data_IF_362533417957
#
_entry.id   IF_362533417957
#
_cell.length_a   1.000
_cell.length_b   1.000
_cell.length_c   1.000
_cell.angle_alpha   90.00
_cell.angle_beta   90.00
_cell.angle_gamma   90.00
#
_symmetry.space_group_name_H-M   'P 1'
#
loop_
_entity.id
_entity.type
_entity.pdbx_description
1 polymer ?
#
# COMPACT_ATOMS: atom_id res chain seq x y z
N UNK A 1 2.79 89.33 -17.13
CA UNK A 1 1.39 89.76 -17.81
C UNK A 1 0.18 88.10 -18.10
N UNK A 2 -0.31 88.49 -17.11
CA UNK A 2 -1.58 88.54 -17.48
C UNK A 2 -2.62 87.16 -17.91
N UNK A 3 -3.08 87.25 -16.84
CA UNK A 3 -5.17 86.52 -16.35
C UNK A 3 -4.81 84.79 -17.08
N UNK A 4 -5.42 84.05 -15.66
CA UNK A 4 -6.85 83.98 -15.45
C UNK A 4 -7.72 83.43 -15.88
N UNK A 5 -8.18 82.85 -16.04
CA UNK A 5 -9.81 81.81 -15.85
C UNK A 5 -10.18 81.06 -15.10
N UNK A 6 -10.83 80.88 -14.09
CA UNK A 6 -11.67 79.64 -13.39
C UNK A 6 -12.72 79.49 -14.56
N UNK A 7 -12.73 77.86 -14.44
CA UNK A 7 -13.87 77.30 -14.61
C UNK A 7 -13.84 76.09 -13.16
N UNK A 8 -14.73 76.43 -12.29
CA UNK A 8 -15.63 75.41 -11.43
C UNK A 8 -16.52 74.43 -12.25
N UNK A 9 -16.41 73.27 -12.19
CA UNK A 9 -17.47 72.50 -12.95
C UNK A 9 -17.44 71.36 -11.46
N UNK A 10 -18.48 71.32 -10.90
CA UNK A 10 -19.25 70.43 -10.53
C UNK A 10 -19.48 68.93 -11.34
N UNK A 11 -18.67 68.34 -10.59
CA UNK A 11 -19.14 66.62 -11.26
C UNK A 11 -19.47 66.20 -9.64
N UNK A 12 -20.65 65.16 -9.97
CA UNK A 12 -21.29 64.20 -8.96
C UNK A 12 -20.28 63.29 -8.70
N UNK A 13 -20.05 62.94 -7.59
CA UNK A 13 -19.98 61.45 -7.07
C UNK A 13 -20.74 60.65 -6.88
N UNK A 14 -21.05 59.35 -7.77
CA UNK A 14 -21.23 58.60 -7.73
C UNK A 14 -20.13 57.73 -7.38
N UNK A 15 -20.95 57.30 -6.09
CA UNK A 15 -20.45 55.98 -5.15
C UNK A 15 -21.21 54.75 -5.99
N UNK A 16 -20.18 53.89 -6.86
CA UNK A 16 -20.32 52.73 -7.19
C UNK A 16 -20.05 51.92 -6.33
N UNK A 17 -20.38 51.43 -5.74
CA UNK A 17 -19.99 50.18 -4.43
C UNK A 17 -19.85 49.32 -5.17
N UNK A 18 -18.79 49.05 -5.79
CA UNK A 18 -17.94 47.53 -5.65
C UNK A 18 -18.34 46.19 -4.17
N UNK A 19 -19.65 45.32 -4.68
CA UNK A 19 -19.49 44.33 -3.23
C UNK A 19 -18.53 43.27 -3.80
N UNK A 20 -17.83 43.63 -2.90
CA UNK A 20 -16.72 42.29 -2.98
C UNK A 20 -17.78 40.96 -2.43
N UNK A 21 -17.92 40.09 -3.65
CA UNK A 21 -18.52 38.83 -3.22
C UNK A 21 -17.04 37.82 -2.70
N UNK A 22 -16.98 37.54 -1.44
CA UNK A 22 -16.02 37.16 -0.60
C UNK A 22 -16.75 35.73 -1.25
N UNK A 23 -15.78 34.76 -1.94
CA UNK A 23 -16.19 33.24 -2.31
C UNK A 23 -15.31 32.67 -1.31
N UNK A 24 -16.22 32.68 -0.12
CA UNK A 24 -15.36 31.29 1.17
C UNK A 24 -15.58 30.02 0.21
N UNK A 25 -14.31 29.86 -0.56
CA UNK A 25 -14.20 28.37 -0.80
C UNK A 25 -14.18 27.50 0.56
N UNK A 26 -15.35 26.82 0.75
CA UNK A 26 -14.97 26.16 1.80
C UNK A 26 -14.09 25.25 1.22
N UNK A 27 -13.26 24.71 1.27
CA UNK A 27 -12.11 23.92 1.07
C UNK A 27 -12.92 22.37 2.06
N UNK A 28 -13.72 21.96 2.31
CA UNK A 28 -13.96 20.67 2.79
C UNK A 28 -13.16 19.91 1.97
N UNK A 29 -12.04 18.92 2.20
CA UNK A 29 -11.66 18.07 1.41
C UNK A 29 -12.59 17.16 2.17
N UNK A 30 -13.49 16.71 0.85
CA UNK A 30 -14.14 15.34 1.03
C UNK A 30 -13.22 14.08 1.32
N UNK A 31 -13.13 13.63 3.17
CA UNK A 31 -12.67 12.82 3.85
C UNK A 31 -13.69 11.65 2.60
N UNK A 32 -13.52 11.47 1.58
CA UNK A 32 -13.74 10.09 1.14
C UNK A 32 -13.45 9.19 2.09
N UNK A 33 -13.92 8.51 2.40
CA UNK A 33 -13.84 6.96 3.59
C UNK A 33 -13.63 6.39 2.28
N UNK A 34 -12.35 5.83 1.32
CA UNK A 34 -12.00 4.95 0.94
C UNK A 34 -12.12 3.97 1.72
N UNK A 35 -13.20 2.71 1.41
CA UNK A 35 -13.42 1.70 1.71
C UNK A 35 -12.18 0.56 1.62
N UNK A 36 -11.65 0.81 3.00
CA UNK A 36 -9.94 0.37 3.25
C UNK A 36 -9.48 -1.32 2.32
N UNK A 37 -9.06 -1.15 1.24
CA UNK A 37 -8.72 -2.30 0.65
C UNK A 37 -7.96 -3.46 1.59
N UNK A 38 -8.83 -4.94 1.91
CA UNK A 38 -7.55 -5.66 2.81
C UNK A 38 -7.65 -6.86 1.93
N UNK A 39 -6.59 -7.64 2.79
CA UNK A 39 -6.25 -8.97 2.09
C UNK A 39 -7.36 -10.13 2.10
N UNK A 40 -7.30 -11.02 1.42
CA UNK A 40 -8.23 -11.96 1.57
C UNK A 40 -8.23 -12.87 2.83
N UNK A 41 -6.86 -12.67 3.01
CA UNK A 41 -6.62 -13.56 3.73
C UNK A 41 -6.36 -12.57 5.40
N UNK A 42 -7.50 -12.92 6.50
CA UNK A 42 -7.50 -12.23 7.73
C UNK A 42 -6.62 -11.60 8.22
N UNK A 43 -5.91 -11.08 8.64
CA UNK A 43 -4.40 -10.37 9.51
C UNK A 43 -3.08 -9.82 8.98
N UNK A 44 -3.48 -10.69 7.30
CA UNK A 44 -2.22 -10.01 6.36
C UNK A 44 -2.80 -8.37 6.08
N UNK A 45 -1.32 -7.74 5.92
CA UNK A 45 -1.30 -6.27 5.52
C UNK A 45 -1.57 -6.68 3.50
N UNK A 46 -1.41 -5.14 3.19
CA UNK A 46 -1.37 -5.28 1.86
C UNK A 46 -0.81 -4.04 1.44
N UNK A 47 -0.23 -3.20 2.18
CA UNK A 47 0.71 -2.39 1.70
C UNK A 47 1.75 -2.16 2.42
N UNK A 48 3.20 -2.05 1.29
CA UNK A 48 4.32 -2.30 2.05
C UNK A 48 5.12 -1.43 2.42
N UNK A 49 4.42 -0.21 3.15
CA UNK A 49 5.34 0.61 4.03
C UNK A 49 4.49 -0.02 5.04
N UNK A 50 2.87 -0.33 5.47
CA UNK A 50 2.94 -0.87 6.60
C UNK A 50 3.64 -2.34 7.36
N UNK A 51 3.69 -3.23 5.81
CA UNK A 51 4.98 -4.39 6.13
C UNK A 51 6.55 -4.04 6.91
N UNK A 52 7.11 -3.27 5.94
CA UNK A 52 8.19 -2.08 6.44
C UNK A 52 8.32 -1.17 7.64
N UNK A 53 7.10 -0.88 7.78
CA UNK A 53 6.96 -0.28 9.07
C UNK A 53 7.01 -1.38 10.75
N UNK A 54 6.32 -2.15 10.73
CA UNK A 54 5.99 -3.26 11.72
C UNK A 54 7.40 -4.10 11.19
N UNK A 55 8.19 -4.51 10.22
CA UNK A 55 9.24 -5.51 9.93
C UNK A 55 10.24 -4.66 10.82
N UNK A 56 10.69 -3.54 10.83
CA UNK A 56 11.14 -2.64 11.48
C UNK A 56 10.91 -2.73 13.02
N UNK A 57 10.13 -2.17 13.80
CA UNK A 57 9.55 -2.60 14.64
C UNK A 57 9.48 -3.48 14.97
N UNK A 58 9.83 -4.59 15.16
CA UNK A 58 9.87 -6.06 15.90
C UNK A 58 11.04 -7.38 15.33
N UNK A 59 11.67 -6.54 14.21
CA UNK A 59 12.83 -6.96 13.41
C UNK A 59 12.42 -8.75 12.61
N UNK A 60 11.00 -8.52 12.42
CA UNK A 60 11.14 -9.89 11.86
C UNK A 60 10.73 -9.78 10.12
N UNK A 61 11.20 -10.66 9.60
CA UNK A 61 11.30 -10.33 8.27
C UNK A 61 10.06 -10.06 7.82
N UNK A 62 9.69 -9.84 6.21
CA UNK A 62 8.51 -9.41 5.96
C UNK A 62 8.11 -10.95 4.83
N UNK A 63 7.19 -11.68 4.92
CA UNK A 63 6.75 -12.92 4.11
C UNK A 63 5.78 -12.37 3.05
N UNK A 64 6.08 -12.42 1.74
CA UNK A 64 4.98 -11.65 0.72
C UNK A 64 4.35 -13.07 0.08
N UNK A 65 3.21 -13.15 -0.06
CA UNK A 65 2.84 -14.09 -0.83
C UNK A 65 1.52 -13.38 -2.06
N UNK A 66 2.51 -13.52 -3.11
CA UNK A 66 2.24 -13.43 -4.47
C UNK A 66 0.59 -14.42 -4.80
N UNK A 67 0.20 -13.89 -5.28
CA UNK A 67 -1.43 -14.66 -4.79
C UNK A 67 -1.98 -14.39 -6.07
N UNK A 68 -2.97 -15.28 -6.94
CA UNK A 68 -4.67 -15.02 -7.46
C UNK A 68 -5.72 -15.18 -6.99
N UNK A 69 -6.65 -14.69 -5.69
CA UNK A 69 -7.30 -14.70 -4.61
C UNK A 69 -8.56 -15.31 -5.33
N UNK A 70 -9.24 -15.08 -6.62
CA UNK A 70 -10.43 -15.05 -7.14
C UNK A 70 -10.26 -16.33 -8.27
N UNK A 71 -9.02 -16.66 -8.96
CA UNK A 71 -8.64 -17.31 -10.09
C UNK A 71 -7.93 -18.78 -9.53
N UNK A 72 -6.62 -18.54 -8.86
CA UNK A 72 -5.81 -19.66 -9.23
C UNK A 72 -6.11 -20.46 -7.62
N UNK A 73 -6.56 -21.59 -8.34
CA UNK A 73 -6.88 -23.09 -7.38
C UNK A 73 -5.56 -24.00 -6.48
N UNK A 74 -4.88 -23.17 -6.67
CA UNK A 74 -3.23 -23.35 -5.90
C UNK A 74 -3.33 -23.11 -5.03
N UNK A 75 -3.31 -21.38 -5.00
CA UNK A 75 -3.55 -20.37 -4.29
C UNK A 75 -4.60 -20.80 -3.28
N UNK A 76 -5.85 -20.81 -3.41
CA UNK A 76 -6.60 -21.46 -2.75
C UNK A 76 -6.65 -22.39 -2.34
N UNK A 77 -5.96 -23.31 -2.19
CA UNK A 77 -5.81 -24.37 -1.63
C UNK A 77 -4.40 -23.95 -0.61
N UNK A 78 -3.21 -23.50 -0.97
CA UNK A 78 -2.19 -23.32 -0.09
C UNK A 78 -3.41 -22.42 1.07
N UNK A 79 -4.47 -21.47 0.89
CA UNK A 79 -4.85 -20.82 1.94
C UNK A 79 -5.75 -21.95 2.94
N UNK A 80 -6.46 -22.79 2.00
CA UNK A 80 -6.96 -23.47 2.92
C UNK A 80 -6.13 -24.74 3.21
N UNK A 81 -5.60 -25.17 3.12
CA UNK A 81 -4.66 -26.23 3.92
C UNK A 81 -3.06 -25.50 4.96
N UNK A 82 -2.52 -24.57 4.60
CA UNK A 82 -1.73 -23.63 5.73
C UNK A 82 -2.11 -22.43 6.20
N UNK A 83 -2.67 -21.48 5.35
CA UNK A 83 -2.84 -20.22 5.93
C UNK A 83 -3.95 -19.75 6.85
N UNK A 84 -4.62 -20.40 6.76
CA UNK A 84 -6.21 -20.74 7.22
C UNK A 84 -6.26 -21.14 8.60
N UNK A 85 -5.04 -22.07 8.87
CA UNK A 85 -4.96 -22.57 10.08
C UNK A 85 -4.30 -22.15 11.39
N UNK A 86 -4.93 -21.94 12.61
CA UNK A 86 -4.65 -21.71 13.49
C UNK A 86 -2.69 -21.77 14.18
N UNK A 87 -2.53 -23.35 13.78
CA UNK A 87 -1.21 -23.46 13.94
C UNK A 87 0.00 -22.28 13.34
N UNK A 88 -0.85 -22.17 11.96
CA UNK A 88 -0.15 -21.15 11.15
C UNK A 88 -0.29 -19.81 11.31
N UNK A 89 -0.88 -19.07 11.65
CA UNK A 89 -1.08 -18.24 12.52
C UNK A 89 -0.73 -17.81 13.64
N UNK A 90 -0.51 -19.17 14.39
CA UNK A 90 0.16 -18.61 15.91
C UNK A 90 2.05 -18.37 15.88
N UNK A 91 1.95 -19.41 14.92
CA UNK A 91 3.52 -19.23 14.12
C UNK A 91 3.69 -18.12 13.60
N UNK A 92 3.03 -17.76 12.25
CA UNK A 92 3.38 -16.14 11.81
C UNK A 92 3.51 -15.14 12.52
N UNK A 93 2.73 -15.00 13.48
CA UNK A 93 2.73 -14.17 14.52
C UNK A 93 3.95 -14.25 15.33
N UNK A 94 4.96 -14.91 15.61
CA UNK A 94 6.19 -14.93 15.91
C UNK A 94 6.83 -14.93 15.25
N UNK A 95 6.77 -15.29 14.01
CA UNK A 95 8.08 -15.18 13.07
C UNK A 95 8.50 -14.59 11.89
N UNK A 96 7.20 -13.66 11.46
CA UNK A 96 6.85 -13.06 10.00
C UNK A 96 5.97 -12.17 10.53
N UNK A 97 6.39 -10.84 9.16
CA UNK A 97 5.07 -9.83 9.20
C UNK A 97 4.63 -10.30 7.56
N UNK A 98 3.10 -10.39 7.73
CA UNK A 98 2.54 -11.04 6.75
C UNK A 98 1.79 -9.93 5.48
N UNK A 99 2.41 -10.12 4.09
CA UNK A 99 1.68 -9.25 3.41
C UNK A 99 1.20 -9.97 2.35
N UNK A 100 0.49 -9.77 1.56
CA UNK A 100 -0.60 -10.19 0.47
C UNK A 100 -0.54 -9.55 -0.60
N UNK A 101 -0.02 -9.98 -1.46
CA UNK A 101 0.41 -9.31 -2.80
C UNK A 101 -0.95 -9.84 -3.66
N UNK A 102 -2.12 -9.63 -3.58
CA UNK A 102 -3.32 -9.79 -4.38
C UNK A 102 -3.26 -9.39 -6.01
N UNK A 103 -3.17 -10.62 -7.19
CA UNK A 103 -3.52 -10.07 -8.81
C UNK A 103 -4.87 -10.62 -9.06
N UNK A 104 -5.84 -9.92 -8.64
CA UNK A 104 -7.20 -11.05 -8.67
C UNK A 104 -7.35 -10.52 -10.33
N UNK A 105 -8.79 -11.22 -10.89
CA UNK A 105 -9.15 -10.97 -12.28
C UNK A 105 -10.92 -10.24 -12.60
N UNK A 106 -11.54 -10.31 -11.14
CA UNK A 106 -12.75 -9.97 -11.22
C UNK A 106 -13.03 -9.08 -9.83
N UNK A 107 -12.37 -8.57 -9.03
CA UNK A 107 -12.34 -7.76 -7.72
C UNK A 107 -11.03 -6.22 -8.31
N UNK A 108 -11.40 -5.44 -7.94
CA UNK A 108 -10.93 -3.97 -8.26
C UNK A 108 -9.58 -3.65 -6.95
N UNK A 109 -8.35 -4.09 -7.39
CA UNK A 109 -7.70 -3.28 -6.45
C UNK A 109 -7.18 -1.84 -6.48
N UNK A 110 -6.82 -1.00 -5.40
CA UNK A 110 -6.33 0.75 -5.75
C UNK A 110 -5.27 0.28 -6.27
N UNK A 111 -5.23 1.67 -7.46
CA UNK A 111 -4.27 1.84 -8.29
C UNK A 111 -2.69 1.75 -7.93
N UNK A 112 -2.69 2.54 -6.40
CA UNK A 112 -1.46 2.42 -5.79
C UNK A 112 -0.77 1.35 -4.93
N UNK A 113 -2.15 0.41 -4.81
CA UNK A 113 -1.54 -0.66 -4.59
C UNK A 113 -1.55 -2.22 -6.07
N UNK A 114 -1.66 -1.34 -6.85
CA UNK A 114 -1.78 -2.05 -8.51
C UNK A 114 -0.49 -2.21 -8.31
N UNK A 115 0.27 -0.86 -8.29
CA UNK A 115 1.57 -0.01 -9.15
C UNK A 115 2.45 -1.13 -7.95
N UNK A 116 2.18 -1.28 -6.70
CA UNK A 116 3.13 -1.95 -5.74
C UNK A 116 3.43 -3.39 -6.29
N UNK A 117 2.47 -3.81 -6.19
CA UNK A 117 2.08 -5.38 -6.11
C UNK A 117 3.06 -5.87 -8.02
N UNK A 118 2.68 -4.69 -8.62
CA UNK A 118 3.54 -5.00 -10.17
C UNK A 118 4.76 -4.89 -9.94
N UNK A 119 5.57 -3.73 -9.44
CA UNK A 119 6.78 -3.89 -9.02
C UNK A 119 7.63 -4.44 -8.37
N UNK A 120 6.74 -5.25 -7.20
CA UNK A 120 7.49 -5.73 -6.80
C UNK A 120 7.61 -7.84 -7.18
N UNK A 121 6.86 -7.58 -8.24
CA UNK A 121 6.83 -8.88 -8.65
C UNK A 121 7.41 -9.15 -10.24
N UNK A 122 7.62 -8.25 -10.17
CA UNK A 122 9.26 -7.08 -11.28
C UNK A 122 10.43 -7.70 -10.50
N UNK A 123 10.63 -6.78 -9.45
CA UNK A 123 11.27 -7.02 -8.55
C UNK A 123 11.80 -8.66 -7.87
N UNK A 124 10.88 -9.74 -7.58
CA UNK A 124 10.95 -10.81 -7.31
C UNK A 124 11.02 -11.40 -8.32
N UNK A 125 11.34 -11.29 -9.85
CA UNK A 125 10.70 -11.91 -10.83
C UNK A 125 9.91 -13.42 -10.59
N UNK A 126 8.57 -12.75 -9.93
CA UNK A 126 7.37 -13.89 -10.15
C UNK A 126 6.73 -14.20 -10.93
N UNK A 127 6.61 -15.44 -11.95
CA UNK A 127 6.19 -15.42 -13.02
C UNK A 127 4.97 -16.41 -12.93
N UNK A 128 4.72 -17.21 -11.46
CA UNK A 128 3.83 -17.52 -11.44
C UNK A 128 3.05 -17.94 -9.85
N UNK A 129 1.76 -18.90 -9.44
CA UNK A 129 1.10 -18.19 -7.82
C UNK A 129 0.91 -19.51 -7.72
N UNK A 130 0.61 -20.21 -6.42
CA UNK A 130 1.42 -19.34 -5.40
C UNK A 130 2.97 -18.64 -5.33
N UNK A 131 3.36 -17.63 -5.46
CA UNK A 131 4.90 -17.54 -5.07
C UNK A 131 4.91 -16.99 -3.82
N UNK A 132 5.69 -17.24 -2.75
CA UNK A 132 6.18 -16.62 -1.47
C UNK A 132 7.15 -16.57 -1.23
N UNK A 133 7.46 -15.40 -1.16
CA UNK A 133 9.31 -14.74 -0.75
C UNK A 133 8.98 -14.42 0.76
N UNK A 134 10.17 -14.72 1.43
CA UNK A 134 10.65 -14.03 2.74
C UNK A 134 12.31 -13.15 2.61
N UNK A 135 11.91 -11.94 3.18
CA UNK A 135 12.90 -10.97 3.13
C UNK A 135 13.13 -10.15 4.03
N UNK A 136 13.96 -9.53 4.55
CA UNK A 136 13.90 -8.35 5.31
C UNK A 136 14.70 -7.04 3.89
N UNK A 137 13.37 -5.58 4.42
CA UNK A 137 13.27 -4.38 3.56
C UNK A 137 14.08 -3.46 4.13
N UNK A 138 15.01 -2.87 3.51
CA UNK A 138 15.73 -1.58 4.14
C UNK A 138 15.36 -0.34 3.40
N UNK A 139 15.03 0.61 3.80
CA UNK A 139 14.35 2.12 3.28
C UNK A 139 16.13 3.01 3.63
N UNK A 140 16.47 3.60 2.28
CA UNK A 140 17.75 4.43 2.31
C UNK A 140 16.54 5.78 2.21
N UNK A 141 16.36 6.62 3.81
CA UNK A 141 15.31 7.66 3.52
C UNK A 141 15.61 8.57 2.54
N UNK A 142 17.33 9.08 2.70
CA UNK A 142 17.81 9.99 1.86
C UNK A 142 16.83 9.83 0.02
N UNK A 143 16.88 8.43 -0.31
CA UNK A 143 16.43 8.42 -1.53
C UNK A 143 15.42 8.01 -2.28
N UNK A 144 14.26 7.73 -0.51
CA UNK A 144 13.39 7.31 -0.89
C UNK A 144 13.35 6.02 -1.19
N UNK A 145 14.05 5.40 -1.33
CA UNK A 145 14.32 4.34 -1.62
C UNK A 145 14.91 2.69 -0.82
N UNK A 146 13.79 1.40 -1.27
CA UNK A 146 13.66 0.35 -0.68
C UNK A 146 14.87 -0.72 -1.44
N UNK A 147 15.62 -0.97 -0.59
CA UNK A 147 16.57 -1.94 -1.04
C UNK A 147 16.38 -3.87 -0.45
N UNK A 148 15.70 -4.82 -1.24
CA UNK A 148 15.51 -6.22 -0.88
C UNK A 148 16.59 -6.78 -0.46
N UNK A 149 16.58 -7.33 0.89
CA UNK A 149 17.60 -8.43 1.14
C UNK A 149 16.85 -10.04 1.17
N UNK A 150 16.82 -10.56 0.26
CA UNK A 150 16.00 -12.14 0.08
C UNK A 150 16.46 -13.14 1.01
N UNK A 151 15.67 -13.49 1.95
CA UNK A 151 16.47 -14.51 2.27
C UNK A 151 16.00 -16.27 1.78
N UNK A 152 14.51 -15.95 0.91
CA UNK A 152 14.46 -17.23 -0.08
C UNK A 152 12.57 -17.10 -0.48
N UNK A 153 12.53 -18.52 -1.38
CA UNK A 153 11.24 -18.50 -1.67
C UNK A 153 11.28 -20.12 -1.69
N UNK A 154 9.67 -19.76 -1.34
CA UNK A 154 8.71 -21.47 -1.33
C UNK A 154 7.15 -21.12 -2.46
N UNK A 155 6.90 -21.69 -2.93
CA UNK A 155 5.31 -21.84 -2.80
C UNK A 155 4.17 -22.78 -2.39
N UNK A 156 3.21 -23.67 -3.38
CA UNK A 156 2.68 -24.43 -2.63
C UNK A 156 3.38 -26.05 -1.81
N UNK A 157 2.64 -26.13 -0.53
CA UNK A 157 2.77 -27.04 0.58
C UNK A 157 1.83 -27.54 0.52
N UNK A 158 1.61 -28.78 1.11
CA UNK A 158 0.48 -29.29 1.15
C UNK A 158 0.30 -29.27 2.95
N UNK A 159 0.99 -28.98 3.65
CA UNK A 159 0.80 -28.92 4.99
C UNK A 159 1.42 -27.85 5.63
N UNK A 160 1.02 -27.21 7.10
CA UNK A 160 1.77 -26.09 7.85
C UNK A 160 3.09 -26.57 8.34
N UNK A 161 3.38 -27.80 8.63
CA UNK A 161 4.60 -28.37 9.12
C UNK A 161 5.83 -27.88 8.30
N UNK A 162 5.30 -28.25 6.86
CA UNK A 162 5.85 -28.46 5.81
C UNK A 162 6.67 -26.74 5.52
N UNK A 163 5.18 -25.87 5.46
CA UNK A 163 5.55 -24.73 4.96
C UNK A 163 6.64 -23.98 6.26
N UNK A 164 5.70 -24.29 7.13
CA UNK A 164 6.65 -23.30 8.21
C UNK A 164 8.41 -23.89 8.38
N UNK A 165 8.61 -25.09 8.11
CA UNK A 165 10.03 -25.76 8.67
C UNK A 165 11.11 -24.70 7.22
N UNK A 166 10.19 -25.38 6.18
CA UNK A 166 11.11 -24.15 4.66
C UNK A 166 11.15 -23.05 5.59
N UNK A 167 10.05 -22.10 5.95
CA UNK A 167 10.20 -20.25 6.13
C UNK A 167 11.26 -20.63 7.17
N UNK A 168 11.40 -21.35 8.17
CA UNK A 168 12.52 -20.82 9.31
C UNK A 168 13.54 -21.64 8.99
N UNK A 169 14.15 -22.07 7.79
CA UNK A 169 15.25 -22.14 7.37
C UNK A 169 15.95 -21.29 6.53
N UNK A 170 15.13 -20.53 5.84
CA UNK A 170 15.41 -19.50 5.15
C UNK A 170 15.77 -18.20 6.44
N UNK A 171 14.69 -17.94 7.13
CA UNK A 171 15.38 -17.10 8.91
C UNK A 171 16.73 -17.48 9.42
N UNK A 172 16.70 -18.78 9.83
CA UNK A 172 18.15 -18.62 10.34
C UNK A 172 19.46 -19.34 9.34
N UNK A 173 19.59 -18.45 8.11
CA UNK A 173 20.57 -18.33 7.16
C UNK A 173 21.36 -17.38 7.63
#
# INVERSE_FOLDING_TARGET
MVYEFLVISCFLWAFSTVQSVNAQSNGQAAHTVQATYTAENPGWLVNIDEAYALSKKTGKPIMANFTGSDWCGWCKRLTASVFSKDEFKTWAEKNVVLLELDFPRRKTVPQNIQAQNANLQQAFQVSGYPTIWVFHLNKDEAKNQYTIEALGKTGYTATVQEFTSGVEQMIKK
#
